data_IF_119447358889
#
_entry.id   IF_119447358889
#
_cell.length_a   1.000
_cell.length_b   1.000
_cell.length_c   1.000
_cell.angle_alpha   90.00
_cell.angle_beta   90.00
_cell.angle_gamma   90.00
#
_symmetry.space_group_name_H-M   'P 1'
#
loop_
_entity.id
_entity.type
_entity.pdbx_description
1 polymer ?
#
# COMPACT_ATOMS: atom_id res chain seq x y z
N UNK A 1 -23.85 -30.12 0.66
CA UNK A 1 -23.54 -29.29 -0.03
C UNK A 1 -23.66 -27.89 1.13
N UNK A 2 -24.49 -27.69 2.06
CA UNK A 2 -24.76 -26.75 3.02
C UNK A 2 -23.26 -26.50 3.95
N UNK A 3 -22.73 -27.85 4.43
CA UNK A 3 -21.37 -27.80 5.33
C UNK A 3 -20.18 -27.48 4.68
N UNK A 4 -20.19 -27.44 2.80
CA UNK A 4 -19.22 -27.09 2.72
C UNK A 4 -19.01 -25.77 2.16
N UNK A 5 -20.34 -25.22 1.64
CA UNK A 5 -20.76 -24.23 1.52
C UNK A 5 -20.00 -23.01 2.82
N UNK A 6 -20.38 -23.68 4.04
CA UNK A 6 -20.23 -23.11 5.76
C UNK A 6 -18.70 -23.25 5.66
N UNK A 7 -18.12 -23.70 5.68
CA UNK A 7 -16.58 -23.85 5.39
C UNK A 7 -15.64 -23.10 4.85
N UNK A 8 -16.45 -23.53 3.23
CA UNK A 8 -15.43 -22.21 2.72
C UNK A 8 -15.64 -20.97 3.09
N UNK A 9 -17.10 -20.29 3.54
CA UNK A 9 -17.39 -19.03 4.10
C UNK A 9 -16.13 -18.86 5.13
N UNK A 10 -16.20 -19.78 6.24
CA UNK A 10 -15.49 -19.54 7.58
C UNK A 10 -13.94 -19.33 6.82
N UNK A 11 -13.76 -20.13 6.06
CA UNK A 11 -12.32 -19.71 5.64
C UNK A 11 -12.17 -18.12 4.47
N UNK A 12 -13.02 -17.88 4.20
CA UNK A 12 -12.77 -16.64 3.26
C UNK A 12 -13.29 -15.50 4.05
N UNK A 13 -13.77 -15.95 5.39
CA UNK A 13 -13.89 -14.64 6.31
C UNK A 13 -12.97 -14.52 7.26
N UNK A 14 -11.80 -15.80 7.27
CA UNK A 14 -10.46 -15.90 7.93
C UNK A 14 -9.57 -14.74 7.20
N UNK A 15 -9.68 -14.91 5.69
CA UNK A 15 -8.47 -14.47 4.65
C UNK A 15 -8.92 -13.34 4.55
N UNK A 16 -10.08 -12.50 4.65
CA UNK A 16 -10.37 -11.22 4.47
C UNK A 16 -9.91 -10.63 5.86
N UNK A 17 -10.28 -10.94 6.66
CA UNK A 17 -9.56 -10.45 8.39
C UNK A 17 -8.36 -9.99 8.29
N UNK A 18 -7.24 -11.68 7.73
CA UNK A 18 -6.08 -11.21 7.58
C UNK A 18 -5.77 -10.51 6.62
N UNK A 19 -5.84 -10.32 5.88
CA UNK A 19 -6.07 -9.18 4.58
C UNK A 19 -6.47 -7.96 5.03
N UNK A 20 -7.65 -7.66 6.17
CA UNK A 20 -7.34 -6.16 6.75
C UNK A 20 -6.91 -5.79 7.52
N UNK A 21 -6.30 -6.70 8.22
CA UNK A 21 -5.00 -6.84 9.07
C UNK A 21 -3.63 -6.54 8.44
N UNK A 22 -3.17 -6.61 7.12
CA UNK A 22 -2.24 -6.58 6.32
C UNK A 22 -2.46 -5.03 5.92
N UNK A 23 -3.28 -4.84 4.99
CA UNK A 23 -3.12 -3.73 5.00
C UNK A 23 -3.60 -2.22 5.49
N UNK A 24 -4.28 -3.03 7.03
CA UNK A 24 -3.32 -1.75 8.70
C UNK A 24 -2.64 -1.44 8.35
N UNK A 25 -1.29 -2.35 8.61
CA UNK A 25 -0.05 -2.23 8.83
C UNK A 25 0.89 -1.60 7.53
N UNK A 26 0.35 -1.99 6.25
CA UNK A 26 0.70 -1.34 5.35
C UNK A 26 0.24 0.48 5.05
N UNK A 27 -0.99 0.78 5.47
CA UNK A 27 -1.29 1.90 6.13
C UNK A 27 -0.45 2.48 6.72
N UNK A 28 0.23 2.00 7.79
CA UNK A 28 0.82 2.63 8.83
C UNK A 28 2.74 3.15 8.07
N UNK A 29 2.91 1.81 7.20
CA UNK A 29 4.05 2.01 6.19
C UNK A 29 4.47 3.67 5.53
N UNK A 30 2.88 3.62 4.66
CA UNK A 30 2.78 4.38 3.59
C UNK A 30 2.75 5.76 4.25
N UNK A 31 2.22 6.09 5.70
CA UNK A 31 2.63 7.44 6.49
C UNK A 31 3.70 7.34 6.60
N UNK A 32 4.39 6.64 6.89
CA UNK A 32 5.88 6.78 7.44
C UNK A 32 6.54 7.46 6.14
N UNK A 33 6.14 6.74 4.93
CA UNK A 33 6.84 7.30 3.72
C UNK A 33 6.26 8.70 3.11
N UNK A 34 5.24 9.03 3.34
CA UNK A 34 4.82 10.24 3.56
C UNK A 34 5.51 11.46 4.25
N UNK A 35 5.31 11.00 5.18
CA UNK A 35 6.23 11.99 6.40
C UNK A 35 8.03 12.32 6.04
N UNK A 36 8.49 11.27 5.37
CA UNK A 36 9.49 11.38 4.80
C UNK A 36 9.80 12.07 3.51
N UNK A 37 8.60 12.12 3.16
CA UNK A 37 8.35 13.36 1.78
C UNK A 37 8.07 14.67 2.14
N UNK A 38 7.85 14.51 3.06
CA UNK A 38 7.00 15.82 3.67
C UNK A 38 8.75 16.89 4.63
N UNK A 39 9.26 15.70 5.31
CA UNK A 39 10.67 15.96 5.61
C UNK A 39 11.67 16.87 4.83
N UNK A 40 11.59 15.88 3.26
CA UNK A 40 12.47 16.22 2.57
C UNK A 40 11.62 17.62 1.41
N UNK A 41 10.42 17.81 1.49
CA UNK A 41 10.49 19.30 0.88
C UNK A 41 10.39 20.43 2.02
N UNK A 42 10.47 20.30 3.79
CA UNK A 42 11.13 21.26 4.48
C UNK A 42 12.45 21.50 4.27
N UNK A 43 12.73 20.40 3.76
CA UNK A 43 14.62 20.70 3.69
C UNK A 43 15.06 21.53 2.61
N UNK A 44 14.36 20.79 1.22
CA UNK A 44 14.34 21.85 0.27
C UNK A 44 14.17 23.26 0.42
N UNK A 45 13.05 23.52 1.03
CA UNK A 45 12.84 25.48 1.52
C UNK A 45 14.08 25.55 2.29
N UNK A 46 14.55 24.66 3.24
CA UNK A 46 15.41 25.45 4.18
C UNK A 46 16.74 25.44 3.28
N UNK A 47 17.23 24.71 2.43
CA UNK A 47 18.20 24.89 0.97
C UNK A 47 17.87 26.32 0.47
N UNK A 48 16.61 26.42 0.04
CA UNK A 48 16.16 27.60 -0.94
C UNK A 48 15.97 29.25 0.10
N UNK A 49 15.47 28.88 1.45
CA UNK A 49 15.63 30.65 2.13
C UNK A 49 16.96 30.80 2.60
N UNK A 50 17.99 29.70 2.86
CA UNK A 50 19.09 29.90 3.28
C UNK A 50 20.06 30.14 2.28
N UNK A 51 19.82 30.12 0.58
CA UNK A 51 20.75 30.39 -0.20
C UNK A 51 21.55 29.96 -0.78
N UNK A 52 21.50 28.59 -0.26
CA UNK A 52 22.68 27.56 -0.19
C UNK A 52 22.53 26.86 -1.68
N UNK A 53 21.69 27.35 -2.24
CA UNK A 53 21.56 26.94 -4.02
C UNK A 53 22.23 27.98 -4.50
N UNK A 54 22.95 29.30 -4.29
CA UNK A 54 23.36 30.22 -4.77
C UNK A 54 25.05 30.37 -4.96
N UNK A 55 25.82 29.51 -3.53
CA UNK A 55 26.43 29.11 -3.94
C UNK A 55 27.14 27.50 -4.39
N UNK A 56 28.39 27.31 -5.33
CA UNK A 56 28.03 26.29 -5.87
C UNK A 56 28.54 25.16 -5.51
N UNK A 57 29.46 25.44 -4.31
CA UNK A 57 29.76 23.95 -3.26
C UNK A 57 28.57 23.59 -2.91
N UNK A 58 27.41 24.31 -2.01
CA UNK A 58 26.88 23.83 -1.01
C UNK A 58 25.96 23.48 -2.17
N UNK A 59 25.36 24.35 -3.21
CA UNK A 59 24.51 23.41 -4.33
C UNK A 59 24.68 22.30 -4.64
N UNK A 60 26.28 21.85 -4.90
CA UNK A 60 26.47 20.25 -5.18
C UNK A 60 26.02 19.33 -3.96
N UNK A 61 26.08 19.75 -2.77
CA UNK A 61 26.15 19.11 -1.40
C UNK A 61 24.23 18.89 -1.73
N UNK A 62 24.13 19.86 -1.30
CA UNK A 62 22.23 20.12 -1.38
C UNK A 62 21.96 18.87 -2.62
N UNK A 63 22.22 19.25 -3.46
CA UNK A 63 21.65 18.19 -4.84
C UNK A 63 22.02 16.67 -3.98
N UNK A 64 23.40 16.27 -4.06
CA UNK A 64 23.23 15.10 -3.05
C UNK A 64 22.62 14.69 -2.13
N UNK A 65 22.23 15.59 -0.92
CA UNK A 65 21.83 14.96 0.11
C UNK A 65 19.94 14.64 -0.28
N UNK A 66 19.21 15.69 -1.56
CA UNK A 66 18.36 15.17 -1.44
C UNK A 66 17.91 14.27 -2.64
N UNK A 67 19.21 13.88 -3.65
CA UNK A 67 18.97 12.39 -4.44
C UNK A 67 19.29 11.52 -3.50
N UNK A 68 20.24 11.47 -2.21
CA UNK A 68 20.12 10.51 -1.77
C UNK A 68 18.72 10.26 -0.51
N UNK A 69 18.39 11.22 -0.51
CA UNK A 69 17.22 11.28 0.72
C UNK A 69 15.92 10.53 -0.27
N UNK A 70 16.32 11.10 -1.62
CA UNK A 70 14.84 10.32 -2.63
C UNK A 70 15.31 8.86 -3.03
N UNK A 71 16.77 8.65 -2.87
CA UNK A 71 16.58 7.33 -2.97
C UNK A 71 15.96 6.40 -2.04
N UNK A 72 16.40 6.57 -0.39
CA UNK A 72 16.12 6.36 0.72
C UNK A 72 14.43 6.04 0.84
N UNK A 73 13.73 6.83 0.06
CA UNK A 73 12.42 7.00 -0.28
C UNK A 73 11.88 6.31 -0.68
N UNK A 74 12.16 5.96 -1.90
CA UNK A 74 11.97 4.99 -3.29
C UNK A 74 12.90 3.50 -2.73
N UNK A 75 13.66 3.21 -2.02
CA UNK A 75 13.67 1.79 -1.60
C UNK A 75 12.92 1.39 -0.19
N UNK A 76 12.18 2.56 0.48
CA UNK A 76 11.19 1.85 1.45
C UNK A 76 9.67 2.02 0.92
N UNK A 77 9.39 2.96 -0.05
CA UNK A 77 8.28 2.95 -1.31
C UNK A 77 8.00 2.07 -2.13
N UNK A 78 8.82 1.33 -2.76
CA UNK A 78 9.05 0.51 -3.93
C UNK A 78 8.65 -1.27 -3.09
N UNK A 79 8.71 -1.66 -2.14
CA UNK A 79 8.42 -2.96 -1.96
C UNK A 79 7.20 -2.54 -1.39
N UNK A 80 7.10 -1.44 -0.39
CA UNK A 80 5.73 -1.20 0.42
C UNK A 80 4.28 -1.06 -1.01
N UNK A 81 4.83 -0.97 -1.93
CA UNK A 81 3.81 -0.28 -2.86
C UNK A 81 3.97 -1.95 -3.90
N UNK A 82 4.74 -2.69 -3.88
CA UNK A 82 4.43 -4.14 -4.63
C UNK A 82 3.85 -5.10 -3.50
N UNK A 83 3.79 -5.08 -1.90
CA UNK A 83 3.04 -5.66 -1.23
C UNK A 83 1.34 -4.75 -1.11
N UNK A 84 1.33 -3.80 -1.54
CA UNK A 84 0.10 -3.88 -1.53
C UNK A 84 -0.59 -3.69 -3.00
N UNK A 85 0.19 -3.99 -3.84
CA UNK A 85 -0.47 -4.18 -5.34
C UNK A 85 -0.72 -5.77 -5.25
N UNK A 86 0.23 -6.20 -4.86
CA UNK A 86 0.08 -8.00 -4.36
C UNK A 86 -1.43 -8.51 -3.91
N UNK A 87 -1.54 -7.65 -2.51
CA UNK A 87 -2.57 -7.88 -1.69
C UNK A 87 -3.96 -7.24 -1.88
N UNK A 88 -4.33 -6.32 -2.79
CA UNK A 88 -5.02 -5.70 -4.02
C UNK A 88 -5.76 -6.88 -4.38
N UNK A 89 -4.93 -7.57 -5.59
CA UNK A 89 -5.18 -8.48 -6.86
C UNK A 89 -5.84 -9.67 -5.38
N UNK A 90 -4.97 -10.15 -4.46
CA UNK A 90 -5.53 -11.66 -3.84
C UNK A 90 -7.44 -11.12 -3.26
N UNK A 91 -7.58 -9.59 -2.66
CA UNK A 91 -8.59 -9.37 -2.11
C UNK A 91 -10.03 -9.77 -3.21
N UNK A 92 -9.26 -9.14 -4.27
CA UNK A 92 -10.29 -9.32 -5.95
C UNK A 92 -10.74 -10.55 -5.79
N UNK A 93 -9.59 -11.59 -5.91
CA UNK A 93 -9.89 -12.76 -6.29
C UNK A 93 -10.66 -13.41 -4.79
N UNK A 94 -10.84 -12.92 -3.71
CA UNK A 94 -11.35 -13.88 -2.54
C UNK A 94 -12.69 -12.94 -2.91
N UNK A 95 -13.14 -11.76 -3.14
CA UNK A 95 -14.43 -11.05 -3.38
C UNK A 95 -14.88 -11.81 -4.42
N UNK A 96 -14.30 -12.38 -5.62
CA UNK A 96 -15.15 -13.08 -6.54
C UNK A 96 -15.76 -14.47 -6.47
N UNK A 97 -14.44 -15.16 -5.42
CA UNK A 97 -14.80 -16.28 -5.35
C UNK A 97 -16.51 -16.54 -4.01
N UNK A 98 -16.40 -15.12 -3.59
CA UNK A 98 -17.81 -15.17 -2.27
C UNK A 98 -18.63 -14.84 -3.60
N UNK A 99 -18.35 -13.85 -4.56
CA UNK A 99 -19.59 -13.55 -5.71
C UNK A 99 -20.47 -14.63 -5.93
N UNK A 100 -19.42 -15.75 -6.48
CA UNK A 100 -19.61 -16.61 -7.37
C UNK A 100 -19.99 -17.75 -6.15
N UNK A 101 -19.71 -17.59 -5.30
CA UNK A 101 -20.38 -19.03 -4.15
C UNK A 101 -21.69 -18.73 -3.49
N UNK A 102 -21.86 -17.51 -3.08
CA UNK A 102 -22.94 -16.99 -2.01
C UNK A 102 -24.06 -16.36 -3.40
N UNK A 103 -23.99 -15.64 -4.09
CA UNK A 103 -24.45 -14.67 -4.95
C UNK A 103 -24.82 -15.18 -5.57
N UNK A 104 -24.09 -15.82 -6.83
CA UNK A 104 -24.67 -16.70 -8.26
C UNK A 104 -25.18 -18.37 -7.70
N UNK A 105 -24.41 -18.55 -6.66
CA UNK A 105 -25.60 -19.94 -6.25
C UNK A 105 -26.72 -19.70 -5.51
N UNK A 106 -27.07 -18.83 -4.73
CA UNK A 106 -28.36 -18.76 -3.98
C UNK A 106 -28.87 -17.93 -5.59
N UNK A 107 -28.32 -17.63 -6.30
CA UNK A 107 -29.44 -16.90 -7.90
C UNK A 107 -29.48 -18.01 -8.72
N UNK A 108 -28.91 -19.08 -8.88
CA UNK A 108 -29.49 -20.11 -9.77
C UNK A 108 -30.36 -20.97 -9.02
N UNK A 109 -30.04 -20.97 -7.72
CA UNK A 109 -31.46 -22.32 -6.82
C UNK A 109 -32.77 -21.57 -6.60
N UNK A 110 -32.89 -20.01 -6.41
CA UNK A 110 -34.41 -19.51 -6.59
C UNK A 110 -34.85 -19.61 -7.83
N UNK A 111 -34.26 -19.26 -9.20
CA UNK A 111 -34.63 -19.55 -10.39
C UNK A 111 -35.17 -20.99 -10.64
N UNK A 112 -35.44 -21.66 -10.02
CA UNK A 112 -36.17 -23.64 -10.21
C UNK A 112 -37.08 -23.41 -9.51
#
# INVERSE_FOLDING_TARGET
MQQQTQHLLEKVVLENSNDASGLSVQMIDLRVVQQAVANLMNRIDEITENRRHEDRGMAYMSIQEIQDTVRLIDMAFYPLFKRMEDEVKTINIHAQELYDTVIKSESEVLSV
#
